data_IF_551599046879
#
_entry.id   IF_551599046879
#
_cell.length_a   1.000
_cell.length_b   1.000
_cell.length_c   1.000
_cell.angle_alpha   90.00
_cell.angle_beta   90.00
_cell.angle_gamma   90.00
#
_symmetry.space_group_name_H-M   'P 1'
#
loop_
_entity.id
_entity.type
_entity.pdbx_description
1 polymer ?
#
# COMPACT_ATOMS: atom_id res chain seq x y z
N UNK A 1 11.23 15.44 26.99
CA UNK A 1 9.76 16.28 26.27
C UNK A 1 9.78 15.81 24.97
N UNK A 2 9.22 15.12 23.97
CA UNK A 2 9.51 14.70 22.98
C UNK A 2 8.54 15.63 22.22
N UNK A 3 9.10 16.96 21.49
CA UNK A 3 8.59 17.38 20.51
C UNK A 3 8.03 17.30 19.21
N UNK A 4 7.02 16.76 19.29
CA UNK A 4 6.17 16.34 18.06
C UNK A 4 5.99 17.34 17.02
N UNK A 5 7.05 16.88 16.07
CA UNK A 5 6.60 18.07 14.95
C UNK A 5 5.63 17.81 14.16
N UNK A 6 4.02 18.57 14.81
CA UNK A 6 3.20 18.37 13.56
C UNK A 6 3.48 19.04 12.37
N UNK A 7 3.75 18.37 11.72
CA UNK A 7 3.83 18.64 9.88
C UNK A 7 2.47 19.02 9.59
N UNK A 8 2.16 20.26 9.71
CA UNK A 8 1.45 21.24 9.09
C UNK A 8 0.98 20.53 7.77
N UNK A 9 0.26 19.38 6.98
CA UNK A 9 0.05 19.88 5.98
C UNK A 9 -0.52 20.63 5.51
N UNK A 10 0.39 20.86 3.80
CA UNK A 10 0.10 21.90 3.01
C UNK A 10 -0.98 21.92 3.10
N UNK A 11 -2.40 23.01 3.79
CA UNK A 11 -3.68 23.26 3.07
C UNK A 11 -3.67 23.72 2.00
N UNK A 12 -4.14 22.81 0.85
CA UNK A 12 -4.03 23.02 -0.51
C UNK A 12 -4.32 24.30 -0.51
N UNK A 13 -3.73 25.35 -1.35
CA UNK A 13 -3.79 27.06 -1.77
C UNK A 13 -5.01 26.94 -2.34
N UNK A 14 -5.85 26.06 -2.92
CA UNK A 14 -7.44 26.34 -4.31
C UNK A 14 -8.43 26.31 -3.21
N UNK A 15 -8.52 25.68 -2.18
CA UNK A 15 -9.34 25.84 -0.90
C UNK A 15 -9.93 26.86 -0.56
N UNK A 16 -8.90 27.87 -0.56
CA UNK A 16 -8.93 29.08 0.44
C UNK A 16 -9.47 30.05 -0.78
N UNK A 17 -9.80 30.17 -2.01
CA UNK A 17 -9.84 31.12 -2.80
C UNK A 17 -11.59 31.23 -3.12
N UNK A 18 -12.40 30.95 -2.16
CA UNK A 18 -13.91 30.95 -2.78
C UNK A 18 -14.53 31.61 -1.75
N UNK A 19 -13.86 32.34 -0.60
CA UNK A 19 -14.82 32.91 0.34
C UNK A 19 -14.57 34.56 -0.50
N UNK A 20 -14.98 35.28 -1.38
CA UNK A 20 -14.59 36.23 -2.09
C UNK A 20 -15.83 37.03 -2.55
N UNK A 21 -17.17 37.09 -2.19
CA UNK A 21 -18.57 37.59 -3.25
C UNK A 21 -20.01 36.94 -2.27
N UNK A 22 -20.40 37.84 -1.73
CA UNK A 22 -22.06 37.78 -1.20
C UNK A 22 -22.97 37.78 -1.69
N UNK A 23 -22.97 36.69 -2.91
CA UNK A 23 -23.83 36.81 -3.90
C UNK A 23 -23.95 35.39 -4.48
N UNK A 24 -23.60 33.83 -4.00
CA UNK A 24 -24.16 33.23 -4.73
C UNK A 24 -25.23 32.58 -4.07
N UNK A 25 -25.91 31.31 -5.28
CA UNK A 25 -27.05 30.63 -5.39
C UNK A 25 -27.34 29.82 -3.84
N UNK A 26 -27.73 29.70 -3.42
CA UNK A 26 -28.30 28.77 -2.44
C UNK A 26 -27.73 27.46 -3.01
N UNK A 27 -28.07 27.17 -4.17
CA UNK A 27 -27.67 25.80 -4.82
C UNK A 27 -26.32 25.77 -5.04
N UNK A 28 -25.35 26.99 -5.70
CA UNK A 28 -24.51 26.81 -6.13
C UNK A 28 -23.51 26.49 -4.36
N UNK A 29 -23.73 27.26 -3.41
CA UNK A 29 -23.07 26.91 -2.18
C UNK A 29 -23.38 25.53 -1.74
N UNK A 30 -24.57 25.00 -1.81
CA UNK A 30 -24.61 23.82 -1.40
C UNK A 30 -23.92 22.37 -2.25
N UNK A 31 -23.97 22.58 -3.50
CA UNK A 31 -22.87 21.91 -4.33
C UNK A 31 -21.32 22.08 -4.29
N UNK A 32 -20.73 23.28 -3.73
CA UNK A 32 -19.91 23.42 -3.32
C UNK A 32 -19.23 22.98 -2.38
N UNK A 33 -19.90 22.77 -0.93
CA UNK A 33 -19.85 22.36 -0.17
C UNK A 33 -20.10 20.86 0.03
N UNK A 34 -20.71 20.09 -0.71
CA UNK A 34 -20.71 18.93 -1.33
C UNK A 34 -19.77 18.05 -1.56
N UNK A 35 -19.15 18.76 -2.89
CA UNK A 35 -17.92 18.62 -3.62
C UNK A 35 -16.56 18.89 -2.88
N UNK A 36 -16.54 19.70 -2.04
CA UNK A 36 -15.65 19.73 -0.72
C UNK A 36 -15.69 18.66 0.05
N UNK A 37 -16.82 18.43 0.75
CA UNK A 37 -16.80 16.98 1.71
C UNK A 37 -16.30 15.80 0.99
N UNK A 38 -16.65 15.64 -0.70
CA UNK A 38 -16.28 14.50 -1.01
C UNK A 38 -14.88 14.29 -1.34
N UNK A 39 -14.27 15.36 -1.59
CA UNK A 39 -13.10 15.72 -2.17
C UNK A 39 -12.23 15.46 -0.58
N UNK A 40 -12.45 15.72 0.51
CA UNK A 40 -11.90 15.17 1.73
C UNK A 40 -12.05 14.07 2.31
N UNK A 41 -13.67 13.48 1.76
CA UNK A 41 -13.48 11.79 2.32
C UNK A 41 -12.78 11.44 1.54
N UNK A 42 -12.13 11.61 -0.22
CA UNK A 42 -11.34 10.70 -0.95
C UNK A 42 -9.92 11.04 -0.26
N UNK A 43 -9.51 12.38 0.49
CA UNK A 43 -8.30 12.53 0.94
C UNK A 43 -7.95 11.59 2.03
N UNK A 44 -8.51 11.40 3.29
CA UNK A 44 -9.02 10.68 4.11
C UNK A 44 -8.87 9.03 4.04
N UNK A 45 -9.24 8.62 2.89
CA UNK A 45 -8.78 7.00 2.09
C UNK A 45 -6.99 7.38 2.12
N UNK A 46 -6.93 8.17 1.82
CA UNK A 46 -5.25 8.13 1.15
C UNK A 46 -4.24 8.31 3.00
N UNK A 47 -4.63 9.37 3.32
CA UNK A 47 -3.67 9.94 4.34
C UNK A 47 -3.90 9.20 5.78
N UNK A 48 -4.46 7.81 6.01
CA UNK A 48 -4.32 7.14 7.12
C UNK A 48 -3.17 6.44 7.28
N UNK A 49 -2.13 7.05 8.19
CA UNK A 49 -1.16 6.53 8.35
C UNK A 49 -1.23 4.94 8.98
N UNK A 50 -0.54 3.88 8.54
CA UNK A 50 -0.16 2.35 8.89
C UNK A 50 1.05 2.60 9.79
N UNK A 51 0.77 1.90 11.37
CA UNK A 51 1.79 1.52 12.36
C UNK A 51 2.99 0.33 11.27
N UNK A 52 2.46 -0.50 10.59
CA UNK A 52 3.44 -1.44 9.76
C UNK A 52 2.90 -1.14 8.12
N UNK A 53 3.66 -1.92 7.55
CA UNK A 53 3.61 -2.01 5.96
C UNK A 53 2.82 -3.46 5.45
N UNK A 54 2.89 -4.33 6.30
CA UNK A 54 2.01 -5.17 6.12
C UNK A 54 0.05 -4.58 6.00
N UNK A 55 0.16 -3.73 7.36
CA UNK A 55 -1.54 -2.92 7.38
C UNK A 55 -1.87 -2.13 6.25
N UNK A 56 -0.62 -0.91 6.14
CA UNK A 56 -0.58 -0.16 4.84
C UNK A 56 -0.54 -1.17 3.79
N UNK A 57 -0.03 -2.17 3.30
CA UNK A 57 -0.58 -2.72 2.31
C UNK A 57 -2.44 -2.99 2.75
N UNK A 58 -2.66 -3.87 3.28
CA UNK A 58 -3.82 -4.32 3.52
C UNK A 58 -4.82 -3.26 3.76
N UNK A 59 -4.73 -2.07 4.45
CA UNK A 59 -5.59 -1.01 3.81
C UNK A 59 -5.69 -0.21 2.49
N UNK A 60 -4.36 -0.32 2.22
CA UNK A 60 -4.59 -0.08 0.94
C UNK A 60 -5.50 -0.50 -0.42
N UNK A 61 -5.75 -1.94 -0.20
CA UNK A 61 -6.48 -3.13 -1.08
C UNK A 61 -8.38 -2.79 -0.49
N UNK A 62 -8.21 -2.54 0.68
CA UNK A 62 -9.68 -2.32 1.25
C UNK A 62 -10.09 -0.99 0.88
N UNK A 63 -9.68 0.21 0.93
CA UNK A 63 -10.26 1.47 0.68
C UNK A 63 -10.10 2.23 -1.00
N UNK A 64 -9.23 1.20 -1.67
CA UNK A 64 -9.00 1.40 -3.35
C UNK A 64 -10.31 1.50 -3.85
N UNK A 65 -11.37 0.36 -3.78
CA UNK A 65 -12.78 0.47 -4.47
C UNK A 65 -13.44 1.60 -4.56
N UNK A 66 -13.64 2.04 -2.96
CA UNK A 66 -14.41 2.99 -2.56
C UNK A 66 -13.57 4.68 -3.30
N UNK A 67 -12.49 4.77 -2.88
CA UNK A 67 -11.75 5.91 -3.21
C UNK A 67 -12.20 5.79 -5.17
N UNK A 68 -12.03 4.34 -6.13
CA UNK A 68 -12.59 4.46 -7.45
C UNK A 68 -13.99 4.95 -7.58
N UNK A 69 -14.84 4.63 -6.67
CA UNK A 69 -16.03 4.96 -6.68
C UNK A 69 -16.46 6.32 -6.65
N UNK A 70 -16.30 6.85 -5.55
CA UNK A 70 -15.92 8.33 -4.91
C UNK A 70 -15.04 9.38 -6.52
N UNK A 71 -14.20 9.05 -6.85
CA UNK A 71 -13.14 9.60 -8.37
C UNK A 71 -14.32 9.09 -9.48
N UNK A 72 -14.96 8.13 -10.11
CA UNK A 72 -15.66 8.06 -11.58
C UNK A 72 -17.03 8.67 -10.78
N UNK A 73 -17.95 9.11 -9.73
CA UNK A 73 -18.68 10.14 -9.11
C UNK A 73 -18.83 11.16 -9.99
N UNK A 74 -17.33 11.79 -9.55
CA UNK A 74 -17.12 13.07 -9.75
C UNK A 74 -16.82 13.39 -10.91
N UNK A 75 -16.41 12.65 -11.65
CA UNK A 75 -15.88 12.41 -13.26
C UNK A 75 -17.32 12.70 -13.81
N UNK A 76 -18.61 11.93 -13.41
CA UNK A 76 -19.60 11.23 -13.90
C UNK A 76 -20.19 13.35 -13.93
N UNK A 77 -20.53 13.65 -12.93
CA UNK A 77 -21.17 14.57 -12.29
C UNK A 77 -20.71 15.86 -12.83
N UNK A 78 -19.14 15.67 -13.14
CA UNK A 78 -18.52 17.19 -13.21
C UNK A 78 -19.07 17.18 -15.42
N UNK A 79 -18.39 16.04 -15.78
CA UNK A 79 -19.18 15.52 -17.46
C UNK A 79 -20.56 16.10 -17.59
N UNK A 80 -21.51 15.68 -16.58
CA UNK A 80 -22.73 15.96 -16.88
C UNK A 80 -23.15 17.59 -16.72
N UNK A 81 -22.46 17.89 -15.88
CA UNK A 81 -22.29 20.08 -15.33
C UNK A 81 -22.02 20.52 -16.41
N UNK A 82 -20.78 19.96 -17.35
CA UNK A 82 -20.13 21.03 -18.53
C UNK A 82 -21.31 20.44 -19.59
N UNK A 83 -21.47 19.59 -19.79
CA UNK A 83 -22.51 19.00 -21.11
C UNK A 83 -23.96 20.07 -21.11
N UNK A 84 -24.14 20.06 -19.56
CA UNK A 84 -25.74 20.96 -19.10
C UNK A 84 -25.43 22.36 -19.57
N UNK A 85 -24.12 22.83 -18.90
CA UNK A 85 -23.66 24.30 -19.25
C UNK A 85 -23.51 24.38 -20.67
N UNK A 86 -23.19 23.68 -21.82
CA UNK A 86 -22.80 23.95 -23.03
C UNK A 86 -24.23 23.69 -23.73
N UNK A 87 -25.11 23.24 -23.58
CA UNK A 87 -26.67 22.85 -23.68
C UNK A 87 -27.22 24.31 -23.98
N UNK A 88 -26.91 24.81 -22.40
CA UNK A 88 -27.57 26.35 -22.32
C UNK A 88 -26.94 27.58 -23.11
N UNK A 89 -26.00 27.37 -23.06
CA UNK A 89 -24.96 27.90 -23.59
C UNK A 89 -25.75 28.21 -25.49
N UNK A 90 -25.39 27.14 -25.85
CA UNK A 90 -26.05 26.88 -27.18
C UNK A 90 -27.01 27.12 -27.61
N UNK A 91 -28.59 26.85 -26.39
CA UNK A 91 -29.89 27.14 -26.32
C UNK A 91 -30.30 28.19 -26.15
N UNK A 92 -29.46 29.25 -25.63
CA UNK A 92 -29.75 30.23 -25.64
C UNK A 92 -29.32 31.17 -26.54
N UNK A 93 -28.12 30.70 -27.49
CA UNK A 93 -27.63 31.73 -28.96
C UNK A 93 -28.61 30.57 -29.65
N UNK A 94 -29.18 29.56 -30.00
CA UNK A 94 -29.93 29.13 -30.69
C UNK A 94 -31.10 29.49 -30.53
N UNK A 95 -31.94 30.16 -29.99
CA UNK A 95 -33.39 30.12 -29.84
C UNK A 95 -33.63 31.90 -30.46
N UNK A 96 -32.76 32.03 -31.09
CA UNK A 96 -32.58 33.92 -31.68
C UNK A 96 -32.82 33.59 -33.35
N UNK A 97 -32.68 32.47 -33.54
CA UNK A 97 -33.11 32.41 -35.08
C UNK A 97 -34.02 31.62 -35.47
N UNK A 98 -35.26 32.27 -35.83
CA UNK A 98 -36.02 32.65 -36.71
C UNK A 98 -36.72 31.21 -37.11
N UNK A 99 -37.88 31.14 -36.62
CA UNK A 99 -39.27 30.13 -37.39
C UNK A 99 -39.08 30.66 -38.97
N UNK A 100 -38.89 30.40 -39.90
CA UNK A 100 -39.64 30.66 -41.12
C UNK A 100 -39.56 29.62 -42.15
N UNK A 101 -40.78 28.95 -42.99
CA UNK A 101 -41.10 27.88 -43.62
C UNK A 101 -40.41 28.30 -45.16
N UNK A 102 -40.60 27.09 -45.31
CA UNK A 102 -40.60 26.44 -47.08
C UNK A 102 -39.88 27.43 -48.49
N UNK A 103 -39.45 26.48 -49.06
CA UNK A 103 -39.21 26.60 -50.43
C UNK A 103 -38.57 25.62 -51.08
N UNK A 104 -38.72 24.74 -51.90
CA UNK A 104 -38.72 24.11 -53.45
C UNK A 104 -37.17 23.76 -53.63
N UNK A 105 -37.02 22.59 -54.01
CA UNK A 105 -35.96 22.15 -55.38
C UNK A 105 -34.95 22.93 -55.78
N UNK A 106 -34.00 21.98 -55.41
CA UNK A 106 -33.04 21.61 -56.94
C UNK A 106 -32.24 20.24 -56.12
N UNK A 107 -32.40 19.40 -56.67
CA UNK A 107 -31.22 18.02 -57.36
C UNK A 107 -30.09 17.97 -57.05
N UNK A 108 -29.37 17.03 -56.75
CA UNK A 108 -29.43 15.73 -57.26
C UNK A 108 -28.89 14.49 -56.28
N UNK A 109 -29.66 13.52 -56.00
CA UNK A 109 -29.01 11.97 -55.82
C UNK A 109 -29.69 10.80 -56.66
N UNK A 110 -29.17 9.78 -57.67
CA UNK A 110 -29.65 8.47 -58.06
C UNK A 110 -29.46 7.85 -57.02
N UNK A 111 -30.22 6.45 -56.92
CA UNK A 111 -30.19 5.17 -56.46
C UNK A 111 -30.20 5.05 -54.95
N UNK A 112 -30.85 4.33 -54.12
CA UNK A 112 -31.76 2.93 -54.78
C UNK A 112 -32.52 2.74 -53.80
N UNK A 113 -34.06 2.50 -54.43
CA UNK A 113 -35.34 2.16 -54.16
C UNK A 113 -35.73 1.12 -53.71
N UNK A 114 -36.87 1.28 -52.96
CA UNK A 114 -37.89 0.29 -52.93
C UNK A 114 -37.70 -0.52 -51.68
N UNK A 115 -38.35 -0.72 -50.50
CA UNK A 115 -40.46 -0.80 -49.83
C UNK A 115 -40.66 -0.41 -48.84
N UNK A 116 -41.87 -0.15 -48.64
CA UNK A 116 -42.50 0.07 -47.27
C UNK A 116 -43.90 -0.63 -47.40
N UNK A 117 -44.13 -1.50 -46.02
CA UNK A 117 -45.49 -1.84 -45.79
C UNK A 117 -44.63 -2.41 -43.92
N UNK A 118 -45.49 -1.68 -43.18
CA UNK A 118 -46.64 -1.22 -42.73
C UNK A 118 -47.18 -2.50 -41.97
N UNK A 119 -47.55 -2.02 -40.25
CA UNK A 119 -48.64 -2.65 -40.19
C UNK A 119 -48.49 -3.54 -38.77
N UNK A 120 -48.32 -3.44 -37.38
CA UNK A 120 -49.09 -3.75 -36.60
C UNK A 120 -48.80 -5.29 -35.30
N UNK A 121 -49.02 -4.36 -34.11
CA UNK A 121 -49.31 -5.43 -33.22
C UNK A 121 -48.44 -6.73 -32.65
N UNK A 122 -48.21 -6.35 -31.65
CA UNK A 122 -48.48 -7.29 -30.30
C UNK A 122 -48.73 -8.97 -30.18
N UNK A 123 -48.19 -10.01 -29.41
CA UNK A 123 -48.66 -10.08 -28.40
C UNK A 123 -46.86 -11.30 -28.07
N UNK A 124 -46.96 -11.59 -26.88
CA UNK A 124 -46.80 -12.21 -26.20
C UNK A 124 -46.33 -13.50 -26.93
N UNK A 125 -45.08 -14.72 -26.74
CA UNK A 125 -45.34 -15.68 -25.41
C UNK A 125 -44.07 -16.70 -26.48
N UNK A 126 -43.90 -16.95 -24.79
CA UNK A 126 -42.10 -18.02 -25.26
C UNK A 126 -42.90 -19.33 -24.58
N UNK A 127 -42.67 -20.43 -24.71
CA UNK A 127 -41.25 -21.04 -25.10
C UNK A 127 -40.90 -22.23 -26.42
N UNK A 128 -40.03 -22.63 -26.45
CA UNK A 128 -39.32 -24.08 -26.54
C UNK A 128 -39.45 -24.42 -28.10
N UNK A 129 -38.75 -24.92 -28.64
CA UNK A 129 -38.34 -26.16 -29.28
C UNK A 129 -37.21 -26.92 -29.88
N UNK A 130 -36.80 -27.96 -29.45
CA UNK A 130 -35.80 -28.68 -29.84
C UNK A 130 -35.52 -29.32 -31.00
N UNK A 131 -34.28 -29.49 -31.76
CA UNK A 131 -34.14 -30.18 -32.80
C UNK A 131 -34.51 -29.43 -34.02
N UNK A 132 -33.42 -29.36 -34.95
CA UNK A 132 -32.42 -30.72 -35.49
C UNK A 132 -31.30 -29.98 -36.58
N UNK A 133 -29.97 -30.49 -36.36
CA UNK A 133 -28.98 -30.15 -37.14
C UNK A 133 -28.73 -30.37 -38.62
N UNK A 134 -28.33 -29.78 -39.48
CA UNK A 134 -27.85 -29.46 -40.31
C UNK A 134 -26.15 -28.92 -40.38
N UNK A 135 -25.25 -30.01 -40.07
CA UNK A 135 -23.42 -30.28 -40.10
C UNK A 135 -23.27 -29.29 -41.60
N UNK A 136 -22.24 -28.55 -40.74
CA UNK A 136 -21.53 -27.86 -41.99
C UNK A 136 -20.25 -27.37 -41.37
N UNK A 137 -19.37 -28.78 -41.02
CA UNK A 137 -17.65 -28.56 -41.54
C UNK A 137 -17.52 -27.19 -42.10
N UNK A 138 -16.95 -26.13 -41.25
CA UNK A 138 -16.08 -25.07 -41.12
C UNK A 138 -15.52 -24.38 -39.87
N UNK A 139 -14.04 -25.18 -40.24
CA UNK A 139 -12.92 -25.16 -39.22
C UNK A 139 -12.56 -23.30 -38.79
N UNK A 140 -13.20 -22.92 -37.73
CA UNK A 140 -13.03 -21.33 -37.11
C UNK A 140 -11.67 -21.68 -36.18
N UNK A 141 -10.67 -21.65 -36.17
CA UNK A 141 -9.49 -21.33 -35.40
C UNK A 141 -10.24 -19.81 -34.22
N UNK A 142 -10.03 -20.75 -32.96
CA UNK A 142 -10.14 -19.77 -31.86
C UNK A 142 -8.34 -19.11 -31.71
N UNK A 143 -7.94 -17.90 -32.09
CA UNK A 143 -7.14 -18.06 -31.29
C UNK A 143 -6.66 -18.17 -29.54
N UNK A 144 -5.82 -19.34 -29.74
CA UNK A 144 -5.07 -18.98 -28.47
C UNK A 144 -5.16 -18.41 -27.40
N UNK A 145 -5.52 -19.06 -26.09
CA UNK A 145 -5.52 -18.60 -24.71
C UNK A 145 -4.56 -19.39 -23.57
N UNK A 146 -3.71 -19.39 -24.63
CA UNK A 146 -2.41 -20.53 -23.79
C UNK A 146 -1.00 -19.95 -23.20
N UNK A 147 -1.46 -18.52 -23.23
CA UNK A 147 -0.13 -17.87 -22.75
C UNK A 147 -0.22 -17.68 -21.03
N UNK A 148 -1.29 -17.12 -20.78
CA UNK A 148 -1.69 -16.79 -19.39
C UNK A 148 -1.53 -17.43 -18.23
N UNK A 149 -1.50 -19.18 -18.54
CA UNK A 149 -1.31 -20.01 -17.73
C UNK A 149 -0.23 -20.43 -17.34
N UNK A 150 0.71 -20.25 -17.72
CA UNK A 150 2.50 -20.17 -17.70
C UNK A 150 2.42 -19.41 -16.86
N UNK A 151 2.44 -18.17 -16.92
CA UNK A 151 2.68 -17.49 -16.04
C UNK A 151 2.15 -16.89 -15.34
N UNK A 152 1.06 -17.48 -14.58
CA UNK A 152 0.11 -17.43 -13.63
C UNK A 152 1.55 -18.51 -13.01
N UNK A 153 1.49 -19.74 -13.38
CA UNK A 153 2.34 -21.12 -12.69
C UNK A 153 3.55 -20.50 -11.98
N UNK A 154 4.23 -19.78 -12.68
CA UNK A 154 5.66 -19.19 -12.31
C UNK A 154 5.52 -18.13 -11.15
N UNK A 155 4.19 -17.31 -11.23
CA UNK A 155 3.88 -16.13 -10.24
C UNK A 155 3.77 -17.13 -8.71
N UNK A 156 2.51 -18.47 -8.99
CA UNK A 156 2.23 -18.99 -7.72
C UNK A 156 3.35 -19.69 -7.42
N UNK A 157 4.18 -20.58 -7.97
CA UNK A 157 5.92 -20.83 -7.15
C UNK A 157 6.63 -20.07 -6.68
N UNK A 158 6.80 -19.02 -7.32
CA UNK A 158 7.60 -17.48 -6.69
C UNK A 158 6.93 -17.17 -5.62
N UNK A 159 5.38 -16.80 -5.65
CA UNK A 159 4.83 -16.65 -3.80
C UNK A 159 4.71 -17.66 -3.03
N UNK A 160 5.02 -18.99 -3.48
CA UNK A 160 4.99 -20.49 -2.97
C UNK A 160 6.76 -20.16 -2.22
N UNK A 161 7.70 -19.97 -2.83
CA UNK A 161 9.49 -19.58 -2.30
C UNK A 161 9.14 -18.83 -1.52
N UNK A 162 9.16 -17.30 -2.00
CA UNK A 162 8.90 -16.16 -1.09
C UNK A 162 8.29 -16.29 0.00
N UNK A 163 7.24 -17.28 0.14
CA UNK A 163 6.50 -18.13 1.46
C UNK A 163 7.46 -18.30 2.39
N UNK A 164 8.30 -19.34 1.98
CA UNK A 164 8.96 -20.27 2.75
C UNK A 164 10.30 -19.85 2.90
N UNK A 165 10.46 -18.94 2.03
CA UNK A 165 11.82 -18.19 3.02
C UNK A 165 11.48 -16.97 4.23
N UNK A 166 10.17 -16.44 4.02
CA UNK A 166 10.05 -15.51 5.17
C UNK A 166 9.79 -16.61 6.37
N UNK A 167 9.50 -17.32 6.45
CA UNK A 167 9.39 -18.43 7.22
C UNK A 167 10.73 -18.88 7.88
N UNK A 168 11.32 -18.69 7.22
CA UNK A 168 12.68 -19.10 7.43
C UNK A 168 13.46 -18.21 7.65
N UNK A 169 13.40 -16.73 7.29
CA UNK A 169 13.98 -15.89 8.44
C UNK A 169 13.53 -15.53 9.38
N UNK A 170 11.85 -15.45 9.95
CA UNK A 170 11.17 -15.23 11.23
C UNK A 170 12.04 -16.77 11.89
N UNK A 171 12.28 -17.91 11.37
CA UNK A 171 12.59 -18.66 12.63
C UNK A 171 13.90 -18.51 12.89
N UNK A 172 14.93 -18.28 11.98
CA UNK A 172 16.16 -17.56 12.14
C UNK A 172 16.05 -16.25 13.69
N UNK A 173 15.19 -15.01 13.36
CA UNK A 173 15.27 -14.39 13.92
C UNK A 173 15.00 -13.85 15.31
N UNK A 174 13.45 -15.52 15.80
CA UNK A 174 13.58 -15.91 16.32
C UNK A 174 14.69 -16.30 17.54
N UNK A 175 15.27 -17.65 16.94
CA UNK A 175 16.35 -18.18 17.15
C UNK A 175 17.59 -16.86 18.26
N UNK A 176 17.70 -16.02 16.82
CA UNK A 176 19.44 -15.15 17.42
C UNK A 176 18.49 -14.34 18.54
N UNK A 177 17.48 -14.11 18.76
CA UNK A 177 16.75 -13.09 20.02
C UNK A 177 16.75 -14.18 21.43
N UNK A 178 16.86 -15.85 21.07
CA UNK A 178 16.66 -16.59 21.83
C UNK A 178 18.16 -16.34 22.94
N UNK A 179 19.52 -16.71 21.65
CA UNK A 179 20.80 -16.23 21.94
C UNK A 179 21.31 -15.06 22.53
N UNK A 180 20.53 -14.30 22.15
CA UNK A 180 20.78 -12.74 22.27
C UNK A 180 20.46 -12.99 24.19
N UNK A 181 19.36 -13.25 24.30
CA UNK A 181 18.33 -13.11 25.71
C UNK A 181 19.34 -14.17 26.14
N UNK A 182 19.60 -15.52 26.38
CA UNK A 182 20.90 -16.10 26.87
C UNK A 182 22.30 -15.50 27.77
N UNK A 183 23.38 -14.91 26.24
CA UNK A 183 24.25 -14.27 26.24
C UNK A 183 23.79 -12.86 27.10
N UNK A 184 22.53 -12.01 27.33
CA UNK A 184 22.52 -11.39 28.16
C UNK A 184 22.17 -11.63 29.63
N UNK A 185 21.56 -13.08 30.22
CA UNK A 185 21.51 -13.44 31.29
C UNK A 185 23.25 -13.82 31.88
N UNK A 186 24.24 -14.41 31.15
CA UNK A 186 25.22 -15.14 31.33
C UNK A 186 26.40 -13.22 31.45
N UNK A 187 26.14 -12.86 30.52
CA UNK A 187 26.89 -11.39 30.96
C UNK A 187 26.04 -10.46 32.29
N UNK A 188 25.10 -10.69 32.60
CA UNK A 188 24.77 -10.05 33.66
C UNK A 188 25.21 -10.84 35.42
N UNK A 189 25.41 -12.08 34.84
CA UNK A 189 25.70 -13.08 36.06
C UNK A 189 26.89 -12.83 36.35
N UNK A 190 28.16 -13.18 35.60
CA UNK A 190 29.44 -12.47 35.08
C UNK A 190 29.37 -11.10 36.10
N UNK A 191 28.86 -10.46 35.23
CA UNK A 191 29.29 -9.02 36.10
C UNK A 191 28.42 -8.68 37.94
N UNK A 192 27.42 -9.28 38.28
CA UNK A 192 27.06 -9.33 39.42
C UNK A 192 28.65 -10.39 40.43
N UNK A 193 28.76 -11.94 39.92
CA UNK A 193 29.68 -12.37 40.73
C UNK A 193 30.89 -10.98 40.95
N UNK A 194 31.24 -10.57 40.05
CA UNK A 194 32.80 -9.38 39.92
C UNK A 194 32.38 -8.11 40.71
N UNK A 195 31.18 -7.86 40.88
CA UNK A 195 30.55 -6.72 41.79
C UNK A 195 30.94 -7.49 43.67
N UNK A 196 29.96 -8.83 43.57
CA UNK A 196 30.31 -9.48 44.86
C UNK A 196 31.75 -9.63 45.61
N UNK A 197 32.70 -9.72 44.18
CA UNK A 197 34.00 -10.03 44.62
C UNK A 197 34.70 -8.66 44.97
N UNK A 198 34.27 -7.68 44.31
CA UNK A 198 34.84 -6.32 44.35
C UNK A 198 34.23 -6.01 45.89
N UNK A 199 33.35 -6.37 46.32
CA UNK A 199 32.83 -6.21 47.92
C UNK A 199 33.92 -7.06 48.48
N UNK A 200 34.15 -7.72 48.36
CA UNK A 200 34.96 -8.68 49.39
C UNK A 200 36.26 -7.85 49.47
N UNK A 201 36.78 -7.71 48.29
CA UNK A 201 38.08 -7.41 48.60
C UNK A 201 38.17 -5.71 48.99
N UNK A 202 36.68 -4.79 48.70
CA UNK A 202 36.94 -3.65 49.46
C UNK A 202 36.64 -3.99 51.33
N UNK A 203 36.17 -5.08 51.57
CA UNK A 203 35.83 -5.42 52.89
C UNK A 203 37.35 -6.04 53.52
N UNK A 204 38.14 -6.37 52.62
CA UNK A 204 39.40 -7.22 53.00
C UNK A 204 41.12 -5.85 53.02
N UNK A 205 40.51 -4.80 52.12
CA UNK A 205 41.37 -3.88 52.12
C UNK A 205 40.72 -3.01 53.54
N UNK A 206 39.47 -2.42 53.61
CA UNK A 206 39.28 -1.68 55.09
C UNK A 206 39.65 -2.51 56.59
N UNK A 207 39.56 -3.81 56.36
CA UNK A 207 40.28 -4.39 57.75
C UNK A 207 41.78 -4.33 57.99
N UNK A 208 42.42 -4.67 56.74
CA UNK A 208 43.99 -5.04 56.85
C UNK A 208 44.62 -3.37 56.79
N UNK A 209 43.60 -1.85 56.57
CA UNK A 209 43.82 -0.51 56.97
C UNK A 209 43.57 -0.33 58.54
N UNK A 210 42.64 -0.93 59.46
CA UNK A 210 42.33 -1.30 60.61
C UNK A 210 43.17 -1.63 61.58
N UNK A 211 44.69 -2.27 61.28
CA UNK A 211 45.71 -2.80 62.15
C UNK A 211 46.94 -1.86 61.97
N UNK A 212 47.69 -1.20 62.89
CA UNK A 212 48.87 -0.41 62.76
C UNK A 212 49.99 -1.39 62.62
N UNK A 213 50.71 -0.47 61.90
CA UNK A 213 52.25 -1.65 61.07
C UNK A 213 51.55 -3.08 60.49
N UNK A 214 52.64 -2.89 59.14
CA UNK A 214 54.20 -3.06 58.82
C UNK A 214 54.17 -2.73 57.84
N UNK A 215 54.97 -1.86 56.34
CA UNK A 215 55.97 -1.78 55.31
C UNK A 215 54.77 -2.64 54.49
N UNK A 216 54.24 -2.36 53.19
CA UNK A 216 54.06 -3.03 52.10
C UNK A 216 54.73 -3.77 51.79
N UNK A 217 54.83 -5.04 51.31
CA UNK A 217 55.23 -5.51 51.00
C UNK A 217 54.78 -5.94 49.47
N UNK A 218 55.06 -6.50 48.23
CA UNK A 218 54.58 -6.75 46.72
C UNK A 218 54.04 -7.83 47.11
N UNK A 219 52.56 -8.26 46.95
CA UNK A 219 51.45 -9.41 47.03
C UNK A 219 52.22 -9.68 45.82
N UNK A 220 52.83 -10.86 45.71
CA UNK A 220 53.02 -11.77 44.21
C UNK A 220 51.71 -12.08 43.82
N UNK A 221 51.32 -11.65 42.49
CA UNK A 221 50.13 -12.27 41.64
C UNK A 221 50.13 -13.42 41.07
N UNK A 222 51.14 -14.33 41.29
CA UNK A 222 50.80 -15.48 40.45
C UNK A 222 50.48 -16.78 41.34
N UNK A 223 49.32 -16.49 41.33
CA UNK A 223 48.79 -17.99 41.66
C UNK A 223 47.13 -18.11 40.91
N UNK A 224 46.57 -16.95 40.11
CA UNK A 224 44.98 -16.57 39.97
C UNK A 224 44.85 -17.22 38.29
N UNK A 225 46.22 -17.43 37.60
CA UNK A 225 46.35 -17.35 36.34
C UNK A 225 46.37 -18.94 35.58
N UNK A 226 45.37 -19.37 36.74
CA UNK A 226 45.17 -20.96 36.25
C UNK A 226 44.16 -21.85 35.94
N UNK A 227 42.90 -20.83 35.22
CA UNK A 227 41.62 -21.80 35.10
C UNK A 227 40.70 -21.23 34.12
N UNK A 228 40.01 -19.75 34.61
CA UNK A 228 39.08 -19.06 34.40
C UNK A 228 38.94 -18.05 32.66
N UNK A 229 40.54 -17.59 32.66
CA UNK A 229 40.36 -16.90 30.88
C UNK A 229 40.72 -17.37 29.91
N UNK A 230 41.50 -18.98 30.27
CA UNK A 230 41.49 -19.57 28.86
C UNK A 230 40.47 -19.69 27.93
N UNK A 231 39.68 -19.56 28.78
CA UNK A 231 37.93 -20.77 28.02
C UNK A 231 37.33 -19.76 27.30
N UNK A 232 37.82 -18.28 27.58
CA UNK A 232 36.25 -16.75 26.84
C UNK A 232 36.90 -16.45 25.95
N UNK A 233 37.80 -16.68 25.07
CA UNK A 233 38.55 -16.14 24.11
C UNK A 233 39.40 -17.03 23.19
N UNK A 234 38.58 -18.18 23.08
CA UNK A 234 38.82 -20.03 22.29
C UNK A 234 37.88 -19.04 20.85
N UNK A 235 38.17 -18.21 20.13
CA UNK A 235 36.96 -17.79 18.78
C UNK A 235 38.25 -19.15 17.95
N UNK A 236 37.65 -19.89 17.48
CA UNK A 236 37.27 -20.60 16.16
C UNK A 236 38.16 -20.18 14.63
N UNK A 237 38.86 -20.52 14.28
CA UNK A 237 39.30 -20.25 13.17
C UNK A 237 38.42 -20.65 12.03
N UNK A 238 37.78 -19.82 11.60
CA UNK A 238 36.99 -20.15 10.33
C UNK A 238 37.83 -20.17 9.08
N UNK A 239 38.37 -21.21 8.47
CA UNK A 239 38.83 -21.32 6.82
C UNK A 239 39.19 -20.04 6.80
N UNK A 240 40.48 -20.34 6.27
CA UNK A 240 41.19 -19.81 4.82
C UNK A 240 40.75 -20.40 3.45
N UNK A 241 40.65 -19.15 2.26
CA UNK A 241 40.78 -19.55 0.99
C UNK A 241 39.37 -19.11 0.45
N UNK A 242 39.38 -18.32 -1.00
CA UNK A 242 39.81 -18.18 -1.46
C UNK A 242 39.49 -16.62 -2.45
N UNK A 243 40.94 -16.31 -2.85
CA UNK A 243 40.66 -14.71 -3.81
C UNK A 243 40.74 -15.61 -4.83
N UNK A 244 39.83 -15.81 -6.29
CA UNK A 244 39.66 -15.46 -7.13
C UNK A 244 40.18 -14.17 -8.00
N UNK A 245 41.08 -13.33 -8.52
CA UNK A 245 41.78 -12.43 -9.43
C UNK A 245 41.89 -13.44 -10.65
N UNK A 246 40.81 -13.12 -11.55
CA UNK A 246 41.35 -13.07 -13.46
C UNK A 246 39.30 -12.84 -13.80
#
# INVERSE_FOLDING_TARGET
>A
MAQTMKMEAPRWWWFDTHNRGSKRSPWLHSTLSELEHKTKTMLKLIEEDADSFAQRAEMYYKKRPELISLVQDLYRAHRSLAERYDQVKTGILGSSSSMKSNSGKTINVMDITYDSHSDNAESEDSPESEVDDPKHDGIYEVPSIVTEDDEIMKLKEEIGRLKEENKNQKAQLLQKDTEKRQVIRELSFAVQLLKDDNIELEKSISKQSSTPSRKRSPLEFSRLKGGFLGMLFNGSPMSRATAIAL
#
